data_IF_074900089387
#
_entry.id   IF_074900089387
#
_cell.length_a   1.000
_cell.length_b   1.000
_cell.length_c   1.000
_cell.angle_alpha   90.00
_cell.angle_beta   90.00
_cell.angle_gamma   90.00
#
_symmetry.space_group_name_H-M   'P 1'
#
loop_
_entity.id
_entity.type
_entity.pdbx_description
1 polymer ?
#
# COMPACT_ATOMS: atom_id res chain seq x y z
N UNK A 1 18.54 -23.51 0.99
CA UNK A 1 16.70 -24.22 0.24
C UNK A 1 16.46 -23.48 -0.58
N UNK A 2 16.30 -23.49 -1.71
CA UNK A 2 15.79 -23.37 -2.93
C UNK A 2 14.56 -24.10 -3.53
N UNK A 3 13.02 -23.23 -3.65
CA UNK A 3 12.25 -24.13 -4.03
C UNK A 3 11.94 -24.04 -5.56
N UNK A 4 11.09 -25.23 -5.42
CA UNK A 4 11.38 -26.23 -6.65
C UNK A 4 10.17 -25.64 -7.54
N UNK A 5 10.70 -25.36 -8.91
CA UNK A 5 9.74 -24.85 -9.82
C UNK A 5 8.80 -25.69 -10.08
N UNK A 6 8.80 -26.88 -9.98
CA UNK A 6 7.84 -27.94 -10.40
C UNK A 6 6.49 -28.62 -9.95
N UNK A 7 5.83 -27.60 -9.12
CA UNK A 7 4.36 -27.74 -8.78
C UNK A 7 3.92 -26.97 -9.12
N UNK A 8 3.94 -26.23 -10.57
CA UNK A 8 3.27 -25.83 -11.37
C UNK A 8 2.34 -26.72 -12.11
N UNK A 9 1.47 -27.33 -12.05
CA UNK A 9 0.59 -28.40 -12.58
C UNK A 9 0.02 -27.45 -13.68
N UNK A 10 0.35 -27.61 -15.07
CA UNK A 10 -0.30 -26.99 -15.89
C UNK A 10 -1.47 -28.30 -16.06
N UNK A 11 -2.66 -27.79 -16.77
CA UNK A 11 -3.46 -27.94 -18.23
C UNK A 11 -4.82 -26.95 -18.23
N UNK A 12 -5.02 -26.87 -19.28
CA UNK A 12 -5.93 -25.92 -20.18
C UNK A 12 -6.97 -26.42 -20.42
N UNK A 13 -8.17 -26.33 -21.16
CA UNK A 13 -8.61 -25.53 -21.68
C UNK A 13 -9.76 -24.39 -21.48
N UNK A 14 -9.74 -23.17 -22.06
CA UNK A 14 -10.32 -22.44 -22.83
C UNK A 14 -11.78 -23.30 -23.40
N UNK A 15 -12.85 -22.66 -22.91
CA UNK A 15 -14.11 -22.34 -23.41
C UNK A 15 -14.77 -21.28 -23.93
N UNK A 16 -14.08 -20.90 -25.21
CA UNK A 16 -14.75 -19.64 -26.07
C UNK A 16 -15.81 -20.31 -26.47
N UNK A 17 -17.14 -20.31 -26.42
CA UNK A 17 -18.54 -20.12 -27.27
C UNK A 17 -18.52 -18.67 -27.89
N UNK A 18 -18.24 -18.28 -29.00
CA UNK A 18 -18.93 -17.97 -30.02
C UNK A 18 -19.91 -18.29 -30.48
N UNK A 19 -21.49 -18.49 -30.50
CA UNK A 19 -22.45 -18.55 -31.28
C UNK A 19 -22.95 -17.81 -31.78
N UNK A 20 -21.88 -17.16 -32.83
CA UNK A 20 -22.65 -16.79 -34.53
C UNK A 20 -24.09 -17.36 -34.93
N UNK A 21 -25.00 -16.55 -34.82
CA UNK A 21 -26.42 -16.77 -35.44
C UNK A 21 -26.53 -15.80 -36.63
N UNK A 22 -25.96 -16.04 -37.83
CA UNK A 22 -26.70 -15.39 -39.02
C UNK A 22 -27.73 -16.16 -39.44
N UNK A 23 -28.70 -15.82 -39.56
CA UNK A 23 -29.35 -15.70 -41.01
C UNK A 23 -31.04 -15.02 -41.02
N UNK A 24 -31.54 -14.40 -41.45
CA UNK A 24 -32.69 -13.87 -42.32
C UNK A 24 -33.98 -13.94 -41.43
N UNK A 25 -34.60 -12.50 -42.31
CA UNK A 25 -36.00 -12.38 -41.75
C UNK A 25 -36.66 -12.76 -43.14
N UNK A 26 -37.83 -13.19 -42.85
CA UNK A 26 -39.09 -13.50 -43.37
C UNK A 26 -40.34 -14.67 -42.45
N UNK A 27 -41.90 -13.85 -42.31
CA UNK A 27 -42.51 -14.42 -42.19
C UNK A 27 -43.30 -16.08 -41.26
N UNK A 28 -44.47 -15.36 -40.48
CA UNK A 28 -45.55 -16.21 -39.79
C UNK A 28 -44.99 -16.97 -38.50
N UNK A 29 -45.70 -17.11 -37.46
CA UNK A 29 -46.09 -18.15 -36.48
C UNK A 29 -45.96 -19.16 -35.81
N UNK A 30 -44.77 -19.40 -35.36
CA UNK A 30 -45.37 -20.03 -33.85
C UNK A 30 -44.50 -20.03 -32.55
N UNK A 31 -45.39 -19.51 -31.65
CA UNK A 31 -45.34 -18.82 -30.66
C UNK A 31 -44.83 -20.86 -29.55
N UNK A 32 -43.25 -20.80 -29.02
CA UNK A 32 -43.07 -20.99 -27.72
C UNK A 32 -42.32 -20.25 -26.49
N UNK A 33 -43.23 -20.08 -25.64
CA UNK A 33 -43.00 -19.51 -24.50
C UNK A 33 -42.24 -20.65 -23.56
N UNK A 34 -41.00 -21.00 -23.31
CA UNK A 34 -40.33 -21.98 -22.24
C UNK A 34 -39.64 -20.58 -21.38
N UNK A 35 -40.61 -19.97 -21.01
CA UNK A 35 -40.20 -19.25 -19.59
C UNK A 35 -39.69 -20.44 -18.75
N UNK A 36 -37.87 -20.30 -18.51
CA UNK A 36 -37.47 -20.63 -17.78
C UNK A 36 -37.31 -19.90 -16.62
N UNK A 37 -38.36 -19.69 -15.69
CA UNK A 37 -38.19 -19.20 -14.26
C UNK A 37 -36.82 -19.95 -13.44
N UNK A 38 -35.70 -19.64 -13.88
CA UNK A 38 -34.29 -19.66 -12.64
C UNK A 38 -35.05 -18.85 -11.57
N UNK A 39 -35.17 -19.95 -10.65
CA UNK A 39 -35.01 -18.73 -8.96
C UNK A 39 -33.58 -18.10 -9.36
N UNK A 40 -33.98 -16.57 -9.48
CA UNK A 40 -33.16 -15.79 -8.41
C UNK A 40 -32.84 -15.88 -7.49
N UNK A 41 -32.00 -17.20 -6.92
CA UNK A 41 -31.10 -16.86 -5.83
C UNK A 41 -30.73 -15.54 -4.97
N UNK A 42 -31.95 -14.53 -5.01
CA UNK A 42 -31.67 -13.39 -4.34
C UNK A 42 -31.42 -13.58 -2.76
N UNK A 43 -30.00 -14.27 -2.53
CA UNK A 43 -29.26 -13.81 -1.04
C UNK A 43 -28.96 -12.68 -1.49
N UNK A 44 -29.49 -11.50 -0.67
CA UNK A 44 -28.30 -10.31 -0.52
C UNK A 44 -27.23 -10.50 -0.73
N UNK A 45 -25.91 -10.38 -1.45
CA UNK A 45 -25.06 -10.32 -1.12
C UNK A 45 -24.97 -8.88 -0.06
N UNK A 46 -24.38 -9.22 0.96
CA UNK A 46 -24.07 -8.32 1.98
C UNK A 46 -23.08 -7.58 2.04
N UNK A 47 -23.22 -6.05 1.56
CA UNK A 47 -22.07 -5.55 1.38
C UNK A 47 -21.12 -5.58 2.98
N UNK A 48 -20.24 -6.59 2.79
CA UNK A 48 -19.27 -6.04 3.64
C UNK A 48 -18.44 -4.44 3.53
N UNK A 49 -18.98 -3.19 4.63
CA UNK A 49 -18.32 -2.45 4.30
C UNK A 49 -16.98 -2.59 5.26
N UNK A 50 -15.77 -2.48 4.73
CA UNK A 50 -14.84 -2.83 5.14
C UNK A 50 -14.42 -1.33 5.39
N UNK A 51 -13.22 -0.87 6.28
CA UNK A 51 -12.72 0.42 7.11
C UNK A 51 -11.66 0.43 6.72
N UNK A 52 -10.77 1.16 6.10
CA UNK A 52 -9.10 1.68 6.09
C UNK A 52 -9.20 1.66 7.59
N UNK A 53 -8.01 1.25 8.05
CA UNK A 53 -7.02 2.30 9.04
C UNK A 53 -6.56 3.69 8.56
N UNK A 54 -6.92 4.77 9.38
CA UNK A 54 -5.83 5.90 9.37
C UNK A 54 -5.21 6.66 10.27
N UNK A 55 -4.84 5.66 11.18
CA UNK A 55 -4.00 5.91 12.62
C UNK A 55 -3.20 4.43 12.83
N UNK A 56 -1.92 4.76 13.04
CA UNK A 56 -1.14 3.88 13.32
C UNK A 56 -0.07 4.53 13.92
N UNK A 57 0.20 3.41 15.08
CA UNK A 57 0.93 3.48 16.46
C UNK A 57 2.02 2.27 16.60
N UNK A 58 3.33 2.47 16.29
CA UNK A 58 4.21 1.61 15.21
C UNK A 58 5.66 1.42 16.58
N UNK A 59 6.20 0.51 17.07
CA UNK A 59 7.40 0.67 17.76
C UNK A 59 8.82 -0.63 17.23
N UNK A 60 9.88 -0.69 17.13
CA UNK A 60 10.72 -1.38 16.92
C UNK A 60 12.28 -0.97 16.94
N UNK A 61 13.23 -1.88 17.41
CA UNK A 61 14.52 -0.97 17.36
C UNK A 61 14.88 -0.05 17.89
N UNK A 62 13.87 0.57 18.84
CA UNK A 62 14.46 1.92 19.53
C UNK A 62 13.71 3.17 19.04
N UNK A 63 13.05 2.38 18.02
CA UNK A 63 12.36 3.76 17.17
C UNK A 63 10.74 3.69 17.44
N UNK A 64 10.06 4.71 17.26
CA UNK A 64 8.75 4.95 17.51
C UNK A 64 7.80 5.72 16.68
N UNK A 65 6.93 5.29 16.05
CA UNK A 65 6.14 6.02 14.76
C UNK A 65 5.14 6.12 15.05
N UNK A 66 4.01 7.01 15.05
CA UNK A 66 3.07 7.13 14.64
C UNK A 66 2.83 8.28 13.53
N UNK A 67 1.78 7.18 12.87
CA UNK A 67 1.14 8.45 11.34
C UNK A 67 -0.50 8.08 11.56
N UNK A 68 -0.87 9.09 11.07
CA UNK A 68 -2.13 9.61 11.15
C UNK A 68 -2.77 10.43 9.46
N UNK A 69 -4.23 10.05 9.18
CA UNK A 69 -4.74 11.30 8.54
C UNK A 69 -5.85 11.52 9.19
N UNK A 70 -5.70 13.27 9.70
CA UNK A 70 -6.50 13.69 10.26
C UNK A 70 -7.34 14.89 9.72
N UNK A 71 -8.64 15.02 8.94
CA UNK A 71 -9.35 15.49 8.13
C UNK A 71 -8.85 15.83 7.10
N UNK A 72 -7.99 14.64 6.40
CA UNK A 72 -7.47 14.36 5.03
C UNK A 72 -6.02 15.36 5.49
N UNK A 73 -5.26 15.42 6.26
CA UNK A 73 -4.15 16.08 6.53
C UNK A 73 -3.29 14.84 6.91
N UNK A 74 -1.74 14.65 6.42
CA UNK A 74 -1.42 13.32 6.98
C UNK A 74 -0.61 14.20 8.21
N UNK A 75 -0.44 13.02 8.85
CA UNK A 75 0.50 13.55 10.28
C UNK A 75 1.86 12.78 11.04
N UNK A 76 3.01 12.20 11.00
CA UNK A 76 3.87 11.52 11.43
C UNK A 76 4.87 12.04 12.25
N UNK A 77 5.11 11.28 13.07
CA UNK A 77 6.43 11.40 14.47
C UNK A 77 7.26 10.66 14.05
N UNK A 78 7.96 11.18 14.75
CA UNK A 78 9.00 10.08 14.69
C UNK A 78 10.17 10.49 15.89
N UNK A 79 10.21 9.19 16.46
CA UNK A 79 11.00 9.25 17.46
C UNK A 79 12.05 8.03 17.37
N UNK A 80 12.82 8.57 18.36
CA UNK A 80 14.46 7.71 18.43
C UNK A 80 14.33 8.28 19.54
N UNK A 81 15.56 7.47 20.45
CA UNK A 81 16.92 7.89 21.57
C UNK A 81 17.07 8.93 21.25
N UNK A 82 17.74 9.40 20.16
CA UNK A 82 18.30 11.10 20.05
C UNK A 82 17.65 11.64 19.50
N UNK A 83 16.32 11.34 18.45
CA UNK A 83 15.64 11.99 17.38
C UNK A 83 14.22 12.41 17.72
N UNK A 84 13.32 13.48 17.77
CA UNK A 84 11.72 13.97 18.34
C UNK A 84 11.53 14.55 16.64
N UNK A 85 10.90 14.26 16.01
CA UNK A 85 10.99 14.77 15.12
C UNK A 85 9.14 14.53 14.64
N UNK A 86 8.47 16.02 13.99
CA UNK A 86 6.76 15.96 13.32
C UNK A 86 7.22 16.32 11.97
N UNK A 87 6.38 15.45 11.12
CA UNK A 87 6.44 16.11 9.60
C UNK A 87 4.35 16.07 9.41
N UNK A 88 4.26 17.14 8.90
CA UNK A 88 2.69 17.42 8.40
C UNK A 88 2.18 17.48 6.97
N UNK A 89 1.49 17.15 6.63
CA UNK A 89 0.95 18.17 4.86
C UNK A 89 2.17 17.97 3.86
N UNK A 90 2.51 18.26 3.51
CA UNK A 90 3.34 18.38 2.23
C UNK A 90 4.92 18.33 2.57
N UNK A 91 5.28 17.98 4.04
CA UNK A 91 6.77 17.45 4.17
C UNK A 91 6.40 16.40 3.84
N UNK A 92 5.14 15.43 4.33
CA UNK A 92 4.87 13.72 3.98
C UNK A 92 4.53 13.74 2.22
N UNK A 93 5.49 12.69 1.68
CA UNK A 93 4.96 12.00 0.39
C UNK A 93 4.14 11.07 0.61
N UNK A 94 3.32 10.52 -0.13
CA UNK A 94 2.87 8.90 -0.15
C UNK A 94 2.97 8.51 -1.45
N UNK A 95 3.05 7.77 -1.91
CA UNK A 95 2.63 6.36 -2.77
C UNK A 95 2.17 5.58 -2.77
N UNK A 96 1.24 5.04 -3.29
CA UNK A 96 0.24 3.48 -3.41
C UNK A 96 1.18 2.61 -4.00
N UNK A 97 1.18 1.91 -3.61
CA UNK A 97 1.74 0.63 -4.56
C UNK A 97 1.17 -0.77 -3.89
N UNK A 98 1.45 -1.98 -4.89
CA UNK A 98 0.74 -3.17 -4.75
C UNK A 98 0.87 -3.60 -3.23
N UNK A 99 1.25 -3.67 -2.79
CA UNK A 99 2.50 -4.09 -1.35
C UNK A 99 1.88 -3.29 0.07
N UNK A 100 0.90 -1.63 -0.33
CA UNK A 100 0.46 -1.22 0.80
C UNK A 100 0.96 0.75 -0.44
N UNK A 101 0.87 1.47 1.13
CA UNK A 101 1.11 2.63 1.01
C UNK A 101 2.54 2.90 1.33
N UNK A 102 3.35 3.36 0.71
CA UNK A 102 4.89 4.01 1.34
C UNK A 102 4.69 5.62 1.43
N UNK A 103 5.09 6.21 2.84
CA UNK A 103 4.65 6.89 3.39
C UNK A 103 6.30 7.81 3.42
N UNK A 104 6.64 8.23 3.09
CA UNK A 104 7.95 9.22 2.79
C UNK A 104 8.72 10.62 3.66
N UNK A 105 9.57 10.31 4.55
CA UNK A 105 9.76 12.07 5.08
C UNK A 105 11.24 11.95 4.91
N UNK A 106 11.89 13.58 5.18
CA UNK A 106 13.36 13.57 5.45
C UNK A 106 13.47 14.20 6.58
N UNK A 107 14.17 13.31 7.58
CA UNK A 107 14.82 13.41 8.65
C UNK A 107 16.17 13.86 9.30
N UNK A 108 16.72 14.01 8.28
CA UNK A 108 17.74 14.71 7.94
C UNK A 108 18.37 15.21 6.94
N UNK A 109 19.11 16.25 6.36
CA UNK A 109 19.77 16.83 5.37
C UNK A 109 21.09 17.71 5.69
N UNK A 110 21.76 17.92 4.90
CA UNK A 110 22.79 18.82 5.05
C UNK A 110 22.43 20.30 5.47
N UNK A 111 23.25 21.06 6.45
CA UNK A 111 22.87 22.29 6.88
C UNK A 111 22.85 23.34 5.80
N UNK A 112 23.80 23.04 4.88
CA UNK A 112 24.06 23.84 3.59
C UNK A 112 24.13 22.32 2.19
N UNK A 113 23.28 23.27 1.47
CA UNK A 113 23.09 21.85 0.41
C UNK A 113 24.03 22.06 -0.89
N UNK A 114 25.32 23.16 -0.71
CA UNK A 114 25.81 24.00 -1.68
C UNK A 114 27.28 23.13 -1.17
N UNK A 115 27.77 22.51 -0.32
CA UNK A 115 28.43 21.85 0.41
C UNK A 115 28.58 20.34 0.39
N UNK A 116 27.28 19.72 -0.42
CA UNK A 116 26.44 18.65 -0.29
C UNK A 116 26.88 17.72 1.19
N UNK A 117 26.51 16.57 1.43
CA UNK A 117 26.59 15.47 2.26
C UNK A 117 25.30 14.43 2.10
N UNK A 118 25.13 14.18 3.52
CA UNK A 118 23.91 13.57 3.40
C UNK A 118 22.23 13.85 3.49
N UNK A 119 21.57 13.05 2.72
CA UNK A 119 20.25 13.35 3.08
C UNK A 119 19.50 12.43 3.83
N UNK A 120 19.08 11.89 4.55
CA UNK A 120 18.43 10.86 5.20
C UNK A 120 16.59 11.13 5.09
N UNK A 121 16.21 10.02 4.20
CA UNK A 121 14.81 9.47 4.45
C UNK A 121 14.11 8.45 5.54
N UNK A 122 12.89 8.65 6.10
CA UNK A 122 12.71 7.53 6.20
C UNK A 122 11.50 7.10 5.68
N UNK A 123 11.41 6.04 4.97
CA UNK A 123 9.98 5.43 4.04
C UNK A 123 9.29 4.11 4.74
N UNK A 124 8.20 4.28 5.60
CA UNK A 124 7.42 3.76 6.20
C UNK A 124 6.52 2.88 5.36
N UNK A 125 6.69 1.43 5.29
CA UNK A 125 5.25 0.95 4.50
C UNK A 125 4.61 0.74 5.48
N UNK A 126 3.00 1.41 4.89
CA UNK A 126 1.42 0.78 5.76
C UNK A 126 0.87 -0.21 4.73
N UNK A 127 0.59 -1.53 5.26
CA UNK A 127 0.12 -2.76 4.52
C UNK A 127 -1.47 -2.40 3.77
N UNK A 128 -2.00 -2.91 3.44
CA UNK A 128 -3.52 -3.48 3.18
C UNK A 128 -3.94 -3.74 4.61
N UNK A 129 -4.83 -3.11 4.92
CA UNK A 129 -5.58 -3.63 6.21
C UNK A 129 -7.00 -3.25 5.98
N UNK A 130 -8.05 -4.05 6.08
CA UNK A 130 -9.36 -4.02 6.08
C UNK A 130 -9.68 -4.67 7.64
N UNK A 131 -10.45 -3.35 7.97
CA UNK A 131 -10.84 -3.04 9.36
C UNK A 131 -12.46 -3.67 9.50
N UNK A 132 -13.31 -4.63 10.46
CA UNK A 132 -14.29 -5.52 10.45
C UNK A 132 -15.12 -3.73 10.93
N UNK A 133 -16.52 -3.26 10.71
CA UNK A 133 -17.27 -2.91 11.16
C UNK A 133 -17.32 -2.98 12.86
N UNK A 134 -16.86 -2.06 13.67
CA UNK A 134 -17.49 -2.32 15.17
C UNK A 134 -15.75 -3.18 15.90
N UNK A 135 -14.69 -3.13 15.03
CA UNK A 135 -13.69 -3.66 15.20
C UNK A 135 -12.70 -1.85 15.03
N UNK A 136 -12.33 -1.34 15.71
CA UNK A 136 -11.75 -0.07 16.08
C UNK A 136 -10.38 -0.56 15.62
N UNK A 137 -9.58 -1.34 15.73
CA UNK A 137 -8.37 -1.86 16.04
C UNK A 137 -7.71 -2.79 15.69
N UNK A 138 -6.52 -3.56 15.02
CA UNK A 138 -6.03 -4.51 14.10
C UNK A 138 -4.11 -4.48 14.80
N UNK A 139 -3.16 -5.92 15.64
CA UNK A 139 -2.25 -5.68 15.37
C UNK A 139 -1.41 -5.73 14.11
N UNK A 140 -0.80 -4.86 13.77
CA UNK A 140 0.37 -4.45 12.59
C UNK A 140 1.58 -5.13 12.88
N UNK A 141 2.21 -5.31 11.80
CA UNK A 141 3.70 -6.13 11.55
C UNK A 141 4.15 -5.41 10.29
N UNK A 142 4.97 -4.07 9.75
CA UNK A 142 5.04 -3.95 8.73
C UNK A 142 6.86 -3.45 8.97
N UNK A 143 7.44 -2.80 7.95
CA UNK A 143 8.42 -2.28 7.58
C UNK A 143 9.03 -0.69 7.76
N UNK A 144 9.88 -0.24 8.05
CA UNK A 144 10.14 1.02 7.55
C UNK A 144 11.94 1.38 7.07
N UNK A 145 12.01 1.82 6.30
CA UNK A 145 13.35 2.24 5.73
C UNK A 145 14.11 3.36 5.16
N UNK A 146 15.30 3.43 6.19
CA UNK A 146 16.22 4.57 6.53
C UNK A 146 17.14 4.89 4.50
N UNK A 147 16.71 5.54 4.05
CA UNK A 147 17.25 5.78 3.13
C UNK A 147 18.63 7.26 3.01
N UNK A 148 20.25 6.48 3.49
CA UNK A 148 20.93 7.44 3.27
C UNK A 148 21.43 7.65 1.76
N UNK A 149 21.12 9.13 0.81
CA UNK A 149 21.56 9.51 0.15
C UNK A 149 22.71 10.39 -0.07
N UNK A 150 23.63 10.01 -0.88
CA UNK A 150 24.97 11.24 -0.78
C UNK A 150 24.63 11.79 -1.46
N UNK A 151 24.64 12.98 -1.63
CA UNK A 151 24.65 14.27 -2.33
C UNK A 151 26.25 14.99 -2.50
N UNK A 152 26.66 15.36 -3.92
CA UNK A 152 27.79 16.14 -3.92
C UNK A 152 27.05 17.53 -4.07
N UNK A 153 27.65 18.72 -3.55
CA UNK A 153 27.40 20.19 -3.18
C UNK A 153 27.92 20.47 -5.09
N UNK A 154 28.10 22.31 -4.90
CA UNK A 154 28.03 22.52 -6.02
C UNK A 154 29.76 22.95 -6.36
N UNK A 155 30.83 22.48 -5.05
CA UNK A 155 31.91 22.25 -5.32
C UNK A 155 31.78 20.80 -5.35
N UNK A 156 31.96 20.48 -7.34
CA UNK A 156 31.99 18.91 -8.53
C UNK A 156 33.21 18.06 -7.79
N UNK A 157 32.43 17.72 -6.52
CA UNK A 157 33.68 16.08 -6.14
C UNK A 157 32.61 14.98 -6.77
N UNK A 158 33.22 14.37 -7.88
CA UNK A 158 32.32 13.43 -8.25
C UNK A 158 32.47 12.30 -7.41
N UNK A 159 31.02 11.90 -6.86
CA UNK A 159 30.60 10.81 -6.41
C UNK A 159 30.41 9.77 -7.63
N UNK A 160 30.92 8.47 -6.66
CA UNK A 160 30.87 7.57 -7.76
C UNK A 160 30.67 5.98 -7.04
N UNK A 161 29.84 5.09 -7.68
CA UNK A 161 29.31 4.11 -7.31
C UNK A 161 28.00 4.16 -6.97
N UNK A 162 27.41 3.32 -5.76
CA UNK A 162 26.27 3.23 -4.70
C UNK A 162 26.39 4.26 -3.92
N UNK A 163 25.19 5.80 -4.41
CA UNK A 163 25.07 6.68 -3.71
C UNK A 163 23.65 6.78 -2.79
N UNK A 164 23.27 5.64 -2.51
CA UNK A 164 22.32 5.64 -1.84
C UNK A 164 22.29 4.03 -1.04
N UNK A 165 21.79 4.29 0.20
CA UNK A 165 22.55 2.98 1.43
C UNK A 165 21.01 3.05 2.19
N UNK A 166 20.49 1.94 2.17
CA UNK A 166 19.36 1.38 3.13
C UNK A 166 19.50 0.63 4.08
N UNK A 167 19.01 0.91 5.33
CA UNK A 167 18.72 0.26 6.65
C UNK A 167 17.85 -0.01 6.81
N UNK A 168 16.67 -1.18 6.74
CA UNK A 168 15.62 -1.74 7.25
C UNK A 168 15.30 -2.13 8.96
N UNK A 169 14.02 -1.39 9.33
CA UNK A 169 13.50 -1.56 10.96
C UNK A 169 12.13 -2.17 10.96
N UNK A 170 12.44 -3.27 11.56
CA UNK A 170 10.98 -4.35 11.90
C UNK A 170 10.32 -3.57 12.63
N UNK A 171 8.88 -3.14 12.32
CA UNK A 171 8.17 -2.35 13.51
C UNK A 171 6.71 -3.09 13.47
N UNK A 172 6.18 -3.10 14.98
CA UNK A 172 5.29 -3.91 14.90
C UNK A 172 4.09 -2.36 16.03
N UNK A 173 2.65 -3.27 15.70
CA UNK A 173 2.16 -2.21 16.88
C UNK A 173 0.47 -2.27 16.35
N UNK A 174 -0.20 -1.41 16.16
CA UNK A 174 -1.65 -1.13 15.83
C UNK A 174 -2.24 -0.66 14.79
N UNK A 175 -2.72 -0.69 14.11
CA UNK A 175 -3.27 -0.18 13.22
C UNK A 175 -5.02 0.35 13.67
N UNK A 176 -5.83 1.30 13.37
CA UNK A 176 -7.21 1.94 13.64
C UNK A 176 -7.76 3.03 12.60
N UNK A 177 -9.05 2.92 12.74
CA UNK A 177 -9.75 3.98 12.24
C UNK A 177 -10.10 4.67 13.23
N UNK A 178 -9.78 6.16 13.19
CA UNK A 178 -10.54 6.97 13.64
C UNK A 178 -12.55 7.07 13.17
N UNK A 179 -12.87 7.19 14.49
CA UNK A 179 -14.22 7.69 14.06
C UNK A 179 -13.95 8.89 13.37
N UNK A 180 -15.21 9.57 12.38
CA UNK A 180 -15.56 11.17 12.08
C UNK A 180 -16.27 11.25 12.59
#
# INVERSE_FOLDING_TARGET
MKPNLKDIAGSSPRRQILKTAFTFVTGLTATSLVSFLMPKSTKPAQAIVVQQPNEFELEGEGTKIEYSILKGVPQLDYRTKNISTRFSGNEIQTLATDIGTLVTVIISKPPNPDFGGNVVKLSLLLPIINLFIGNAETPVQTEAILTTQKTSGFIRTPLSGQLQSYQTIVLRGTAKANAS
#
